data_IF_548404303281
#
_entry.id   IF_548404303281
#
_cell.length_a   1.000
_cell.length_b   1.000
_cell.length_c   1.000
_cell.angle_alpha   90.00
_cell.angle_beta   90.00
_cell.angle_gamma   90.00
#
_symmetry.space_group_name_H-M   'P 1'
#
loop_
_entity.id
_entity.type
_entity.pdbx_description
1 polymer ?
#
# COMPACT_ATOMS: atom_id res chain seq x y z
N UNK A 1 30.53 11.60 -19.26
CA UNK A 1 29.07 12.70 -19.89
C UNK A 1 28.28 11.45 -20.71
N UNK A 2 26.80 11.71 -20.34
CA UNK A 2 26.17 10.56 -20.74
C UNK A 2 24.70 11.06 -21.58
N UNK A 3 24.52 10.84 -22.33
CA UNK A 3 23.42 11.21 -23.52
C UNK A 3 22.62 9.85 -23.86
N UNK A 4 20.97 10.27 -24.06
CA UNK A 4 20.11 9.21 -24.76
C UNK A 4 20.36 9.29 -26.10
N UNK A 5 20.79 8.33 -26.85
CA UNK A 5 20.33 8.28 -28.18
C UNK A 5 18.99 7.23 -28.40
N UNK A 6 17.88 7.73 -28.97
CA UNK A 6 17.01 6.79 -29.43
C UNK A 6 16.02 7.26 -30.28
N UNK A 7 16.09 6.18 -31.52
CA UNK A 7 15.02 6.45 -32.87
C UNK A 7 13.95 5.18 -32.90
N UNK A 8 13.06 5.15 -33.39
CA UNK A 8 11.75 4.31 -33.56
C UNK A 8 11.44 4.69 -35.10
N UNK A 9 11.93 3.54 -35.74
CA UNK A 9 11.63 3.58 -37.48
C UNK A 9 10.38 2.77 -37.59
N UNK A 10 9.74 2.38 -36.47
CA UNK A 10 8.64 2.01 -36.70
C UNK A 10 7.34 2.72 -36.90
N UNK A 11 6.18 2.45 -37.78
CA UNK A 11 4.98 3.20 -38.15
C UNK A 11 3.44 2.94 -37.54
N UNK A 12 3.85 1.27 -36.81
CA UNK A 12 2.83 1.37 -35.97
C UNK A 12 2.01 2.35 -35.11
N UNK A 13 1.57 2.48 -34.74
CA UNK A 13 0.27 3.22 -33.83
C UNK A 13 0.42 2.92 -31.96
N UNK A 14 0.74 1.87 -32.09
CA UNK A 14 1.15 0.79 -30.57
C UNK A 14 2.72 1.11 -30.25
N UNK A 15 3.59 1.53 -30.96
CA UNK A 15 4.99 1.56 -30.87
C UNK A 15 5.34 2.63 -31.08
N UNK A 16 5.94 2.89 -29.58
CA UNK A 16 6.63 4.64 -29.16
C UNK A 16 6.64 4.24 -28.02
N UNK A 17 7.77 5.28 -27.09
CA UNK A 17 8.18 5.08 -26.09
C UNK A 17 8.80 6.48 -25.54
N UNK A 18 8.19 6.82 -24.08
CA UNK A 18 8.74 8.06 -23.41
C UNK A 18 9.80 7.83 -22.28
N UNK A 19 10.52 9.15 -22.42
CA UNK A 19 12.12 9.03 -21.90
C UNK A 19 12.07 10.06 -21.08
N UNK A 20 12.87 10.01 -19.88
CA UNK A 20 13.30 11.35 -19.01
C UNK A 20 14.43 11.36 -18.94
N UNK A 21 15.54 12.43 -18.29
CA UNK A 21 16.64 12.78 -18.24
C UNK A 21 17.39 11.95 -17.44
N UNK A 22 18.51 10.82 -17.89
CA UNK A 22 19.20 10.57 -17.03
C UNK A 22 19.39 10.97 -15.46
N UNK A 23 19.28 10.07 -14.47
CA UNK A 23 19.44 10.68 -12.84
C UNK A 23 20.27 9.43 -12.29
N UNK A 24 21.19 9.76 -11.51
CA UNK A 24 21.88 8.54 -10.52
C UNK A 24 21.44 8.76 -9.09
N UNK A 25 20.74 7.88 -8.99
CA UNK A 25 20.01 7.66 -8.09
C UNK A 25 20.60 7.87 -6.09
N UNK A 26 20.23 9.02 -5.25
CA UNK A 26 20.63 8.15 -4.12
C UNK A 26 19.75 7.34 -3.52
N UNK A 27 20.90 6.04 -2.94
CA UNK A 27 19.81 5.16 -2.35
C UNK A 27 19.46 5.13 -1.01
N UNK A 28 19.00 5.10 -0.05
CA UNK A 28 18.92 4.39 1.19
C UNK A 28 17.84 3.27 1.28
N UNK A 29 18.87 2.20 2.17
CA UNK A 29 17.66 1.04 2.11
C UNK A 29 16.27 1.01 2.32
N UNK A 30 15.83 0.24 2.26
CA UNK A 30 13.86 0.12 2.84
C UNK A 30 14.01 0.36 4.09
N UNK A 31 14.65 -0.41 5.27
CA UNK A 31 14.94 -0.15 6.48
C UNK A 31 15.31 1.18 7.02
N UNK A 32 15.98 2.16 6.40
CA UNK A 32 16.34 2.91 6.91
C UNK A 32 15.24 4.07 6.87
N UNK A 33 14.39 3.74 5.70
CA UNK A 33 13.41 5.10 5.07
C UNK A 33 12.72 4.66 5.63
N UNK A 34 11.69 2.98 5.87
CA UNK A 34 10.77 3.19 6.51
C UNK A 34 10.40 2.94 8.38
N UNK A 35 11.39 2.48 8.41
CA UNK A 35 11.75 2.25 10.07
C UNK A 35 11.05 1.13 10.64
N UNK A 36 10.68 1.19 11.68
CA UNK A 36 9.64 0.18 12.52
C UNK A 36 8.68 0.28 13.01
N UNK A 37 8.47 1.31 13.28
CA UNK A 37 7.38 2.40 13.90
C UNK A 37 5.85 2.77 13.08
N UNK A 38 6.13 3.25 11.68
CA UNK A 38 5.73 3.48 10.85
C UNK A 38 4.84 2.88 9.88
N UNK A 39 3.37 3.29 10.57
CA UNK A 39 1.93 2.11 10.21
C UNK A 39 2.01 1.85 8.36
N UNK A 40 2.40 0.50 8.57
CA UNK A 40 2.61 -0.16 7.15
C UNK A 40 1.37 -1.32 6.52
N UNK A 41 0.70 -1.47 5.10
CA UNK A 41 0.23 -1.97 4.59
C UNK A 41 1.39 -3.10 3.77
N UNK A 42 1.30 -4.14 4.42
CA UNK A 42 1.92 -5.78 3.91
C UNK A 42 1.15 -6.04 3.39
N UNK A 43 0.98 -6.76 1.95
CA UNK A 43 0.20 -7.55 1.41
C UNK A 43 0.49 -9.26 1.89
N UNK A 44 -0.20 -9.56 1.60
CA UNK A 44 -0.08 -11.32 2.58
C UNK A 44 1.26 -11.91 2.05
N UNK A 45 1.63 -12.00 0.62
CA UNK A 45 2.73 -12.56 0.35
C UNK A 45 4.26 -12.15 0.35
N UNK A 46 3.91 -10.82 1.44
CA UNK A 46 5.37 -10.00 1.43
C UNK A 46 5.49 -10.08 3.22
N UNK A 47 4.21 -9.98 3.91
CA UNK A 47 4.72 -9.77 4.91
C UNK A 47 5.56 -10.91 5.93
N UNK A 48 5.74 -11.96 5.41
CA UNK A 48 7.12 -13.02 5.93
C UNK A 48 8.64 -12.08 5.96
N UNK A 49 8.31 -11.35 5.04
CA UNK A 49 9.78 -10.64 4.75
C UNK A 49 9.98 -9.90 4.75
N UNK A 50 9.57 -8.87 5.57
CA UNK A 50 9.57 -7.29 6.06
C UNK A 50 8.97 -7.96 8.17
N UNK A 51 10.02 -8.53 8.80
CA UNK A 51 9.51 -9.07 9.59
C UNK A 51 9.83 -7.67 10.85
N UNK A 52 10.45 -6.52 10.64
CA UNK A 52 10.65 -5.55 11.51
C UNK A 52 9.39 -4.70 10.96
N UNK A 53 8.58 -4.29 10.39
CA UNK A 53 7.67 -3.63 9.71
C UNK A 53 6.82 -3.52 10.87
N UNK A 54 6.13 -2.41 11.08
CA UNK A 54 4.96 -2.68 12.31
C UNK A 54 3.82 -2.43 11.26
N UNK A 55 2.81 -3.51 10.90
CA UNK A 55 1.60 -3.48 10.29
C UNK A 55 0.69 -2.31 11.05
N UNK A 56 -0.25 -1.63 10.46
CA UNK A 56 -1.27 -0.70 11.09
C UNK A 56 -1.65 -1.52 11.95
N UNK A 57 -2.38 -0.99 13.06
CA UNK A 57 -3.18 -1.72 14.42
C UNK A 57 -4.55 -1.34 13.95
N UNK A 58 -5.44 -2.22 14.34
CA UNK A 58 -7.30 -1.98 14.29
C UNK A 58 -7.22 -2.08 16.25
N UNK A 59 -7.86 -1.01 16.52
CA UNK A 59 -8.50 -1.15 17.71
C UNK A 59 -9.73 -1.00 18.08
N UNK A 60 -10.70 -1.37 18.88
CA UNK A 60 -11.42 -0.99 19.55
C UNK A 60 -13.16 -0.36 18.09
N UNK A 61 -12.71 -1.12 16.74
CA UNK A 61 -13.15 -1.20 15.50
C UNK A 61 -12.86 -0.12 14.94
N UNK A 62 -11.54 0.68 15.00
CA UNK A 62 -11.16 1.82 14.11
C UNK A 62 -9.41 1.01 13.48
N UNK A 63 -9.75 1.12 12.68
CA UNK A 63 -8.21 1.17 12.06
C UNK A 63 -7.00 2.06 12.03
N UNK A 64 -5.99 2.20 12.76
CA UNK A 64 -4.95 3.15 12.10
C UNK A 64 -4.40 3.14 10.91
N UNK A 65 -4.75 4.36 10.25
CA UNK A 65 -4.19 4.72 8.78
C UNK A 65 -2.81 4.94 8.19
N UNK A 66 -2.81 3.31 7.48
CA UNK A 66 -1.06 3.13 7.13
C UNK A 66 -0.42 4.29 6.28
N UNK A 67 1.10 4.65 6.22
CA UNK A 67 1.34 5.41 5.78
C UNK A 67 2.23 5.01 4.26
N UNK A 68 2.37 3.47 4.14
CA UNK A 68 3.01 3.06 3.33
C UNK A 68 2.23 1.53 2.62
N UNK A 69 2.66 0.75 1.90
CA UNK A 69 2.19 -0.11 1.18
C UNK A 69 3.67 -0.73 0.75
N UNK A 70 3.28 -1.90 1.20
CA UNK A 70 4.57 -3.34 0.56
C UNK A 70 3.53 -4.10 -0.59
N UNK A 71 4.41 -3.66 -1.85
CA UNK A 71 3.57 -5.26 -2.50
C UNK A 71 4.66 -6.28 -2.74
N UNK A 72 4.22 -7.29 -3.59
CA UNK A 72 4.13 -8.53 -4.35
C UNK A 72 4.86 -7.95 -5.83
N UNK A 73 5.33 -8.93 -6.41
CA UNK A 73 5.54 -8.23 -8.04
C UNK A 73 4.39 -8.27 -8.63
N UNK A 74 4.19 -7.83 -9.50
CA UNK A 74 3.00 -7.40 -10.70
C UNK A 74 1.90 -8.72 -10.80
N UNK A 75 2.57 -9.62 -11.17
CA UNK A 75 1.86 -11.08 -11.52
C UNK A 75 1.09 -10.93 -10.09
N UNK A 76 1.83 -11.34 -9.11
CA UNK A 76 0.73 -11.65 -7.70
C UNK A 76 -0.04 -9.83 -7.22
N UNK A 77 0.30 -9.07 -7.29
CA UNK A 77 -1.00 -8.09 -7.03
C UNK A 77 -1.84 -8.52 -7.81
N UNK A 78 -1.94 -8.70 -9.13
CA UNK A 78 -3.17 -8.26 -10.38
C UNK A 78 -3.87 -9.72 -9.55
N UNK A 79 -3.41 -11.02 -9.63
CA UNK A 79 -4.51 -11.76 -9.33
C UNK A 79 -4.45 -12.34 -7.80
N UNK A 80 -3.75 -11.93 -6.56
CA UNK A 80 -3.94 -12.16 -5.59
C UNK A 80 -4.51 -10.73 -4.65
N UNK A 81 -3.19 -9.93 -4.35
CA UNK A 81 -3.64 -9.09 -3.29
C UNK A 81 -4.91 -7.76 -3.80
N UNK A 82 -5.22 -7.48 -4.82
CA UNK A 82 -6.02 -6.74 -5.11
C UNK A 82 -7.61 -7.47 -5.09
N UNK A 83 -7.36 -8.91 -5.48
CA UNK A 83 -8.95 -9.61 -5.40
C UNK A 83 -8.78 -9.63 -3.95
N UNK A 84 -8.45 -10.42 -3.13
CA UNK A 84 -8.49 -11.20 -1.54
C UNK A 84 -8.87 -9.80 -1.16
N UNK A 85 -7.84 -8.81 -0.88
CA UNK A 85 -8.11 -7.33 0.34
C UNK A 85 -8.95 -6.45 -0.37
N UNK A 86 -10.03 -6.99 -1.50
CA UNK A 86 -10.49 -5.81 -1.78
C UNK A 86 -11.55 -5.31 -0.97
N UNK A 87 -12.09 -3.64 -1.25
CA UNK A 87 -13.10 -3.20 -0.51
C UNK A 87 -14.58 -4.15 -0.36
N UNK A 88 -15.12 -4.87 -1.33
CA UNK A 88 -16.37 -5.54 -1.58
C UNK A 88 -16.41 -6.42 -1.23
N UNK A 89 -14.81 -6.96 -0.53
CA UNK A 89 -14.66 -8.00 0.26
C UNK A 89 -14.56 -8.18 2.10
N UNK A 90 -14.89 -6.47 2.12
CA UNK A 90 -14.28 -6.45 3.35
C UNK A 90 -12.99 -6.01 3.87
N UNK A 91 -11.69 -6.57 3.22
CA UNK A 91 -10.68 -5.63 2.95
C UNK A 91 -10.40 -4.75 3.49
N UNK A 92 -8.80 -4.05 4.29
CA UNK A 92 -8.80 -3.14 4.32
C UNK A 92 -8.74 -1.58 3.32
N UNK A 93 -8.87 -2.45 1.47
CA UNK A 93 -9.14 -1.29 0.89
C UNK A 93 -10.38 -0.63 1.37
N UNK A 94 -11.63 -1.14 2.02
CA UNK A 94 -12.43 -0.26 2.17
C UNK A 94 -12.27 1.07 2.85
N UNK A 95 -11.25 0.99 3.82
CA UNK A 95 -11.37 2.38 4.20
C UNK A 95 -10.42 3.46 3.55
N UNK A 96 -8.77 2.47 2.70
CA UNK A 96 -8.30 2.74 2.53
C UNK A 96 -8.40 4.23 1.03
N UNK A 97 -8.76 3.31 -0.04
CA UNK A 97 -9.03 3.56 -1.06
C UNK A 97 -10.24 5.26 -0.50
N UNK A 98 -10.96 4.94 -0.14
CA UNK A 98 -11.59 5.72 0.25
C UNK A 98 -11.12 7.62 0.96
N UNK A 99 -10.06 7.21 1.50
CA UNK A 99 -9.82 8.33 2.14
C UNK A 99 -7.97 8.57 1.90
N UNK A 100 -7.57 7.82 1.28
CA UNK A 100 -5.70 7.19 0.79
C UNK A 100 -5.85 7.94 -0.77
N UNK A 101 -5.09 8.30 -1.29
CA UNK A 101 -4.62 8.33 -2.57
C UNK A 101 -2.94 7.70 -2.69
N UNK A 102 -2.39 7.23 -3.59
CA UNK A 102 -1.19 5.85 -3.49
C UNK A 102 -0.52 7.26 -4.83
N UNK A 103 0.69 6.94 -4.10
CA UNK A 103 2.19 7.26 -5.10
C UNK A 103 3.50 6.26 -4.99
N UNK A 104 3.92 5.65 -5.80
CA UNK A 104 4.71 4.68 -6.28
C UNK A 104 5.94 5.20 -5.83
N UNK A 105 7.05 4.32 -5.06
CA UNK A 105 8.40 5.23 -4.87
C UNK A 105 9.41 3.67 -5.56
N UNK A 106 9.97 4.51 -6.68
CA UNK A 106 10.98 3.57 -7.26
C UNK A 106 12.27 2.81 -6.35
N UNK A 107 11.89 1.70 -5.86
CA UNK A 107 12.90 0.38 -5.37
C UNK A 107 13.61 -0.40 -6.17
N UNK A 108 14.65 -0.67 -5.74
CA UNK A 108 15.74 -1.93 -6.80
C UNK A 108 15.94 -2.99 -5.30
N UNK A 109 16.32 -4.10 -5.99
CA UNK A 109 17.12 -5.49 -5.30
C UNK A 109 18.63 -5.05 -5.23
N UNK A 110 19.08 -5.33 -4.36
CA UNK A 110 20.78 -5.04 -4.15
C UNK A 110 21.24 -5.89 -4.99
N UNK A 111 21.84 -5.33 -5.79
CA UNK A 111 22.96 -6.37 -6.67
C UNK A 111 22.07 -8.00 -7.47
N UNK A 112 20.70 -7.45 -7.43
CA UNK A 112 19.82 -8.53 -8.38
C UNK A 112 18.79 -7.53 -9.55
N UNK A 113 19.42 -6.37 -10.29
CA UNK A 113 18.72 -5.32 -11.17
C UNK A 113 17.52 -5.55 -11.86
N UNK A 114 17.61 -6.94 -12.43
CA UNK A 114 16.58 -7.38 -13.41
C UNK A 114 15.19 -8.24 -12.56
N UNK A 115 15.38 -8.13 -11.08
CA UNK A 115 14.14 -8.33 -10.30
C UNK A 115 12.92 -7.77 -10.03
N UNK A 116 11.97 -8.23 -10.94
CA UNK A 116 10.99 -7.66 -10.23
C UNK A 116 10.39 -8.30 -8.89
N UNK A 117 11.31 -7.55 -7.45
CA UNK A 117 10.66 -8.48 -6.51
C UNK A 117 9.15 -7.21 -5.74
N UNK A 118 8.73 -6.51 -6.40
CA UNK A 118 7.15 -6.17 -5.83
C UNK A 118 7.57 -4.41 -5.75
N UNK A 119 6.82 -3.41 -5.18
CA UNK A 119 6.68 -2.38 -4.98
C UNK A 119 6.64 -1.81 -3.80
N UNK A 120 6.55 -0.44 -3.68
CA UNK A 120 6.85 0.43 -2.67
C UNK A 120 5.38 1.48 -2.50
N UNK A 121 4.58 1.64 -2.24
CA UNK A 121 3.96 2.93 -2.39
C UNK A 121 3.39 3.70 -1.37
N UNK A 122 3.60 5.13 -1.33
CA UNK A 122 3.35 5.91 -0.53
C UNK A 122 1.74 6.59 -0.17
N UNK A 123 1.12 6.70 1.09
CA UNK A 123 0.10 6.71 1.10
C UNK A 123 0.09 8.90 1.31
N UNK A 124 -1.18 9.07 0.74
CA UNK A 124 -1.70 11.11 1.11
C UNK A 124 -2.73 10.88 1.19
N UNK A 125 -2.93 11.37 2.11
CA UNK A 125 -4.41 11.46 2.64
C UNK A 125 -5.11 12.61 1.93
N UNK A 126 -5.92 12.13 1.59
CA UNK A 126 -7.02 13.01 0.58
C UNK A 126 -7.82 14.26 1.40
N UNK A 127 -7.94 14.09 2.56
CA UNK A 127 -8.53 15.34 3.41
C UNK A 127 -6.30 15.67 4.58
N UNK A 128 -6.30 16.61 4.86
CA UNK A 128 -4.77 16.31 5.30
C UNK A 128 -5.52 16.73 7.15
N UNK A 129 -4.40 15.84 7.65
CA UNK A 129 -4.88 15.34 9.53
C UNK A 129 -4.79 16.92 10.32
N UNK A 130 -4.90 17.94 9.75
CA UNK A 130 -4.61 19.23 10.19
C UNK A 130 -5.69 19.83 10.32
N UNK A 131 -6.70 19.55 9.35
CA UNK A 131 -8.10 19.46 8.89
C UNK A 131 -9.46 18.39 9.80
N UNK A 132 -9.04 17.30 9.43
CA UNK A 132 -9.69 15.84 9.89
C UNK A 132 -8.63 15.03 10.52
N UNK A 133 -8.75 15.75 12.02
CA UNK A 133 -7.65 14.38 12.91
C UNK A 133 -8.81 13.25 13.46
N UNK A 134 -7.87 12.72 14.09
CA UNK A 134 -8.11 10.97 15.23
C UNK A 134 -9.16 11.28 15.85
N UNK A 135 -10.18 11.01 16.08
CA UNK A 135 -11.55 10.72 16.53
C UNK A 135 -11.21 10.73 18.19
N UNK A 136 -11.71 10.95 19.13
CA UNK A 136 -11.61 10.64 20.49
C UNK A 136 -12.45 9.82 20.69
N UNK A 137 -12.61 8.29 20.79
CA UNK A 137 -13.30 7.08 21.49
C UNK A 137 -13.72 6.74 22.39
N UNK A 138 -14.87 7.40 22.78
CA UNK A 138 -15.56 7.04 23.98
C UNK A 138 -16.05 5.58 24.05
N UNK A 139 -15.55 4.85 25.35
CA UNK A 139 -15.47 3.18 25.50
C UNK A 139 -16.16 3.31 27.00
N UNK A 140 -16.91 1.83 26.44
CA UNK A 140 -17.55 1.10 28.16
C UNK A 140 -17.98 -0.53 28.03
N UNK A 141 -18.79 -0.57 28.33
CA UNK A 141 -19.06 -1.98 29.00
C UNK A 141 -20.25 -2.34 29.16
N UNK A 142 -20.70 -3.74 28.36
CA UNK A 142 -21.85 -3.89 28.90
C UNK A 142 -22.40 -5.94 29.07
N UNK A 143 -22.39 -5.80 30.04
CA UNK A 143 -23.14 -7.55 30.02
C UNK A 143 -23.86 -7.90 29.15
N UNK A 144 -23.96 -9.09 28.33
CA UNK A 144 -25.05 -9.52 27.63
C UNK A 144 -24.71 -11.26 27.69
N UNK A 145 -25.79 -11.78 27.25
CA UNK A 145 -26.35 -13.38 27.14
C UNK A 145 -25.55 -14.04 26.08
N UNK A 146 -25.08 -14.85 26.39
CA UNK A 146 -24.34 -15.56 25.01
C UNK A 146 -25.23 -15.66 23.77
N UNK A 147 -26.02 -15.76 23.79
CA UNK A 147 -27.29 -16.10 22.64
C UNK A 147 -28.10 -15.02 22.40
N UNK A 148 -27.48 -13.74 22.78
CA UNK A 148 -27.89 -12.49 22.49
C UNK A 148 -27.70 -12.29 21.14
N UNK A 149 -28.24 -11.43 19.83
CA UNK A 149 -28.07 -10.84 18.54
C UNK A 149 -28.32 -10.10 18.33
N UNK A 150 -27.76 -8.77 18.61
CA UNK A 150 -28.33 -7.35 17.95
C UNK A 150 -28.36 -6.99 16.39
N UNK A 151 -29.06 -7.87 15.96
CA UNK A 151 -28.53 -7.79 13.92
C UNK A 151 -27.86 -8.04 13.76
N UNK A 152 -27.65 -7.82 12.05
CA UNK A 152 -26.62 -8.73 11.53
C UNK A 152 -25.22 -7.82 11.06
N UNK A 153 -24.28 -8.04 10.87
CA UNK A 153 -23.25 -7.05 10.05
C UNK A 153 -23.70 -6.81 8.94
N UNK A 154 -23.29 -5.59 8.47
CA UNK A 154 -23.35 -5.57 6.82
C UNK A 154 -22.21 -6.06 6.20
N UNK A 155 -22.41 -7.60 5.97
CA UNK A 155 -21.13 -7.93 5.02
C UNK A 155 -21.70 -8.05 3.52
N UNK A 156 -23.07 -7.27 2.81
CA UNK A 156 -22.91 -6.96 1.51
C UNK A 156 -22.30 -5.86 1.36
N UNK A 157 -22.30 -5.99 0.02
CA UNK A 157 -21.21 -4.57 -0.70
C UNK A 157 -22.58 -3.62 -1.63
#
# INVERSE_FOLDING_TARGET
VARIVADDPNLSTDQWFGFTPPRVPVLQTAQQFLGSQTPILMDIATAANFPCQRPFAEHLGVAEVPEYRILPNLKQVVVSSNMWQSARSGGPFLFIQALLTTATIPTYLRNDWYRDWGALERYIRLVPASEAPNAVVDQGSKTVFGWGRTGPIRALP
#
